data_IF_559075840810
#
_entry.id   IF_559075840810
#
_cell.length_a   1.000
_cell.length_b   1.000
_cell.length_c   1.000
_cell.angle_alpha   90.00
_cell.angle_beta   90.00
_cell.angle_gamma   90.00
#
_symmetry.space_group_name_H-M   'P 1'
#
loop_
_entity.id
_entity.type
_entity.pdbx_description
1 polymer ?
#
# COMPACT_ATOMS: atom_id res chain seq x y z
N UNK A 1 10.23 -8.36 25.48
CA UNK A 1 9.76 -6.92 25.44
C UNK A 1 10.79 -5.88 26.34
N UNK A 2 11.41 -5.96 26.74
CA UNK A 2 12.46 -5.63 27.61
C UNK A 2 13.65 -6.24 27.32
N UNK A 3 13.71 -7.44 26.70
CA UNK A 3 14.68 -8.27 25.94
C UNK A 3 14.96 -7.04 24.58
N UNK A 4 14.35 -6.85 24.16
CA UNK A 4 14.12 -6.05 22.78
C UNK A 4 14.30 -4.75 22.69
N UNK A 5 13.87 -4.22 23.87
CA UNK A 5 14.60 -2.63 23.94
C UNK A 5 16.08 -2.61 24.38
N UNK A 6 16.59 -3.67 24.88
CA UNK A 6 17.85 -3.87 25.38
C UNK A 6 18.84 -4.16 24.31
N UNK A 7 18.53 -4.81 23.44
CA UNK A 7 19.08 -5.51 21.71
C UNK A 7 19.02 -4.32 21.41
N UNK A 8 17.96 -3.33 20.81
CA UNK A 8 17.89 -2.26 20.57
C UNK A 8 18.51 -1.13 20.88
N UNK A 9 19.19 -1.15 22.04
CA UNK A 9 20.11 -0.35 23.22
C UNK A 9 18.79 1.45 23.22
N UNK A 10 17.64 0.69 23.68
CA UNK A 10 16.68 2.00 23.58
C UNK A 10 16.33 1.97 25.45
N UNK A 11 16.34 3.14 25.99
CA UNK A 11 16.33 3.46 27.13
C UNK A 11 14.62 3.14 27.97
N UNK A 12 14.49 2.60 29.10
CA UNK A 12 13.07 1.90 29.77
C UNK A 12 13.03 3.14 30.54
N UNK A 13 11.42 3.75 30.37
CA UNK A 13 11.11 4.23 31.02
C UNK A 13 10.84 3.98 32.63
N UNK A 14 11.00 4.49 33.83
CA UNK A 14 10.40 4.36 35.02
C UNK A 14 9.22 4.01 35.04
N UNK A 15 8.37 4.03 34.55
CA UNK A 15 6.98 4.20 34.34
C UNK A 15 6.24 3.03 33.51
N UNK A 16 7.44 2.23 33.21
CA UNK A 16 7.58 1.27 31.87
C UNK A 16 6.05 0.78 32.00
N UNK A 17 5.12 0.18 31.09
CA UNK A 17 4.30 -0.20 30.66
C UNK A 17 3.99 -0.96 29.56
N UNK A 18 3.39 -1.78 29.46
CA UNK A 18 3.90 -2.70 28.30
C UNK A 18 3.33 -2.26 27.14
N UNK A 19 2.35 -1.44 27.37
CA UNK A 19 1.92 -0.10 26.00
C UNK A 19 3.04 1.16 25.83
N UNK A 20 3.51 1.29 27.24
CA UNK A 20 4.69 2.08 26.81
C UNK A 20 5.72 1.77 25.99
N UNK A 21 6.33 0.41 26.13
CA UNK A 21 7.18 0.12 25.92
C UNK A 21 7.10 -0.28 24.44
N UNK A 22 5.67 -0.75 24.02
CA UNK A 22 5.52 -1.49 22.66
C UNK A 22 5.13 -0.20 21.97
N UNK A 23 5.14 1.00 21.87
CA UNK A 23 4.84 2.67 21.61
C UNK A 23 6.18 2.64 21.51
N UNK A 24 7.19 3.00 22.18
CA UNK A 24 8.74 3.11 21.94
C UNK A 24 9.30 1.79 21.02
N UNK A 25 9.35 0.77 21.23
CA UNK A 25 9.80 -0.10 20.50
C UNK A 25 9.03 -0.09 19.31
N UNK A 26 7.83 0.52 18.68
CA UNK A 26 7.10 0.26 16.96
C UNK A 26 7.80 1.35 16.89
N UNK A 27 7.87 2.74 17.64
CA UNK A 27 8.29 4.15 16.82
C UNK A 27 9.41 3.54 16.22
N UNK A 28 10.81 3.27 17.24
CA UNK A 28 12.12 2.92 16.85
C UNK A 28 11.97 2.05 15.90
N UNK A 29 11.15 0.59 15.42
CA UNK A 29 11.35 0.02 14.75
C UNK A 29 10.41 0.98 12.88
N UNK A 30 10.20 1.60 12.96
CA UNK A 30 9.24 2.30 12.48
C UNK A 30 10.63 3.28 11.39
N UNK A 31 11.20 3.72 12.43
CA UNK A 31 12.06 4.81 12.04
C UNK A 31 13.44 4.36 12.00
N UNK A 32 13.76 3.23 11.97
CA UNK A 32 15.38 2.47 11.94
C UNK A 32 15.49 1.18 11.32
N UNK A 33 14.08 0.35 11.33
CA UNK A 33 14.42 -0.93 10.91
C UNK A 33 13.89 -0.96 9.24
N UNK A 34 14.61 -0.97 8.55
CA UNK A 34 13.78 -1.34 7.25
C UNK A 34 13.28 -2.54 7.28
N UNK A 35 12.22 -2.58 6.62
CA UNK A 35 11.45 -3.96 6.24
C UNK A 35 12.55 -5.30 5.63
N UNK A 36 12.04 -6.50 5.88
CA UNK A 36 13.28 -7.48 4.98
C UNK A 36 13.00 -7.13 3.35
N UNK A 37 12.24 -6.82 2.98
CA UNK A 37 11.64 -6.77 1.49
C UNK A 37 12.06 -5.77 1.18
N UNK A 38 12.90 -4.77 1.54
CA UNK A 38 13.24 -3.37 1.13
C UNK A 38 14.65 -3.73 1.36
N UNK A 39 15.21 -4.22 2.31
CA UNK A 39 16.87 -4.64 2.26
C UNK A 39 17.25 -5.63 0.85
N UNK A 40 16.47 -6.81 0.86
CA UNK A 40 15.89 -7.63 -0.28
C UNK A 40 15.87 -7.08 -1.70
N UNK A 41 15.08 -6.10 -2.30
CA UNK A 41 15.20 -5.50 -3.23
C UNK A 41 15.77 -4.16 -3.11
N UNK A 42 17.09 -3.91 -2.38
CA UNK A 42 17.84 -2.73 -2.53
C UNK A 42 19.12 -3.73 -2.81
N UNK A 43 20.00 -4.91 -2.14
CA UNK A 43 20.42 -5.81 -2.69
C UNK A 43 20.71 -6.25 -3.91
N UNK A 44 19.67 -6.21 -5.05
CA UNK A 44 19.13 -5.93 -5.90
C UNK A 44 19.41 -5.31 -6.96
N UNK A 45 19.31 -3.92 -6.56
CA UNK A 45 19.12 -2.57 -7.38
C UNK A 45 18.09 -2.69 -7.37
N UNK A 46 17.08 -2.84 -6.29
CA UNK A 46 15.68 -1.97 -6.65
C UNK A 46 15.09 -1.24 -5.97
N UNK A 47 14.31 -0.07 -5.88
CA UNK A 47 13.49 0.35 -5.08
C UNK A 47 12.17 0.07 -4.74
N UNK A 48 12.12 0.17 -3.85
CA UNK A 48 10.23 -0.56 -3.24
C UNK A 48 9.70 0.94 -3.05
N UNK A 49 8.41 1.09 -3.60
CA UNK A 49 7.20 2.48 -2.99
C UNK A 49 6.25 1.77 -2.81
N UNK A 50 5.89 2.25 -1.65
CA UNK A 50 4.57 2.12 -0.62
C UNK A 50 3.83 2.51 -1.35
N UNK A 51 2.57 2.41 -1.82
CA UNK A 51 1.07 2.83 -2.26
C UNK A 51 0.29 2.82 -0.62
N UNK A 52 -0.49 3.72 -0.43
CA UNK A 52 -1.38 4.61 0.87
C UNK A 52 -2.07 3.21 0.84
N UNK A 53 -2.35 2.59 2.22
CA UNK A 53 -3.66 2.04 2.60
C UNK A 53 -4.87 2.01 1.89
N UNK A 54 -5.54 1.06 1.79
CA UNK A 54 -6.98 0.94 1.06
C UNK A 54 -6.85 1.44 -0.39
N UNK A 55 -6.15 1.64 -1.15
CA UNK A 55 -5.83 2.37 -2.50
C UNK A 55 -5.51 0.83 -3.77
N UNK A 56 -6.11 0.12 -3.68
CA UNK A 56 -6.00 -1.03 -4.42
C UNK A 56 -6.07 -0.53 -5.92
N UNK A 57 -6.55 0.57 -6.16
CA UNK A 57 -6.10 1.38 -7.75
C UNK A 57 -5.32 1.93 -7.59
N UNK A 58 -4.50 2.42 -7.48
CA UNK A 58 -2.84 2.61 -6.99
C UNK A 58 -2.38 1.67 -7.80
N UNK A 59 -2.23 0.03 -7.35
CA UNK A 59 -1.45 -0.73 -7.75
C UNK A 59 -2.01 -1.74 -9.23
N UNK A 60 -1.16 -1.64 -10.14
CA UNK A 60 -1.58 -2.15 -11.32
C UNK A 60 -1.93 -3.21 -11.44
N UNK A 61 -0.94 -4.15 -10.68
CA UNK A 61 -0.92 -6.15 -10.42
C UNK A 61 -2.60 -6.20 -10.05
N UNK A 62 -2.82 -5.72 -9.22
CA UNK A 62 -4.05 -5.65 -8.46
C UNK A 62 -5.36 -5.65 -9.76
N UNK A 63 -5.36 -4.80 -10.81
CA UNK A 63 -6.12 -4.42 -11.53
C UNK A 63 -5.87 -5.42 -12.97
N UNK A 64 -4.77 -6.35 -13.29
CA UNK A 64 -3.91 -7.54 -13.79
C UNK A 64 -5.00 -8.96 -13.01
N UNK A 65 -4.81 -8.30 -11.83
CA UNK A 65 -5.45 -9.78 -10.83
C UNK A 65 -7.09 -10.01 -11.41
N UNK A 66 -7.91 -8.53 -11.50
CA UNK A 66 -9.23 -8.05 -11.38
C UNK A 66 -9.97 -9.48 -12.71
N UNK A 67 -8.81 -8.76 -13.49
CA UNK A 67 -9.39 -9.12 -15.28
C UNK A 67 -9.08 -10.73 -14.93
N UNK A 68 -7.59 -11.18 -15.04
CA UNK A 68 -7.86 -12.94 -14.53
C UNK A 68 -8.65 -13.68 -14.10
N UNK A 69 -9.02 -13.07 -12.66
CA UNK A 69 -9.98 -13.55 -12.26
C UNK A 69 -11.24 -13.44 -12.50
N UNK A 70 -11.54 -12.39 -12.98
CA UNK A 70 -12.72 -12.14 -13.90
C UNK A 70 -13.12 -13.43 -15.25
N UNK A 71 -12.02 -13.48 -15.86
CA UNK A 71 -11.70 -14.40 -16.90
C UNK A 71 -11.96 -16.18 -16.65
N UNK A 72 -11.53 -16.40 -15.15
CA UNK A 72 -11.65 -17.63 -14.62
C UNK A 72 -12.92 -17.64 -14.23
N UNK A 73 -13.27 -16.99 -13.43
CA UNK A 73 -14.15 -16.59 -12.73
C UNK A 73 -15.74 -16.83 -13.74
N UNK A 74 -16.14 -16.25 -14.84
CA UNK A 74 -16.46 -16.75 -16.13
C UNK A 74 -17.04 -18.03 -16.77
N UNK A 75 -15.95 -18.84 -16.53
CA UNK A 75 -15.82 -20.43 -16.61
C UNK A 75 -16.42 -21.19 -15.40
N UNK A 76 -16.72 -20.47 -14.60
CA UNK A 76 -17.12 -21.39 -12.99
C UNK A 76 -18.68 -21.74 -13.24
N UNK A 77 -18.55 -23.64 -12.39
CA UNK A 77 -19.63 -24.16 -12.88
C UNK A 77 -20.14 -24.86 -11.44
N UNK A 78 -21.32 -25.77 -11.02
CA UNK A 78 -21.38 -25.78 -10.03
C UNK A 78 -20.62 -27.13 -9.37
N UNK A 79 -19.88 -27.61 -10.52
CA UNK A 79 -18.47 -29.13 -10.71
C UNK A 79 -17.72 -28.71 -10.61
N UNK A 80 -17.16 -27.25 -10.73
CA UNK A 80 -15.75 -27.01 -10.78
C UNK A 80 -14.74 -27.26 -9.64
N UNK A 81 -13.97 -28.23 -9.73
CA UNK A 81 -12.82 -28.39 -8.99
C UNK A 81 -11.70 -27.34 -8.74
N UNK A 82 -10.86 -27.53 -7.89
CA UNK A 82 -9.82 -26.89 -7.92
C UNK A 82 -8.30 -27.46 -8.67
N UNK A 83 -8.69 -28.80 -9.27
CA UNK A 83 -8.29 -28.73 -10.37
C UNK A 83 -8.39 -28.75 -11.86
N UNK A 84 -9.63 -27.85 -11.68
CA UNK A 84 -9.58 -27.43 -12.98
C UNK A 84 -9.34 -25.90 -13.10
N UNK A 85 -9.38 -25.18 -11.84
CA UNK A 85 -8.85 -23.75 -11.66
C UNK A 85 -7.13 -23.76 -11.89
N UNK A 86 -6.57 -24.17 -11.92
CA UNK A 86 -4.79 -24.36 -12.24
C UNK A 86 -5.19 -23.91 -13.65
N UNK A 87 -5.24 -25.03 -15.01
CA UNK A 87 -5.22 -24.93 -16.40
C UNK A 87 -6.05 -23.44 -16.72
N UNK A 88 -6.83 -22.98 -15.80
CA UNK A 88 -7.83 -22.16 -16.25
C UNK A 88 -7.20 -21.05 -16.24
N UNK A 89 -6.47 -21.00 -14.65
CA UNK A 89 -5.71 -19.47 -14.56
C UNK A 89 -4.32 -19.68 -15.47
N UNK A 90 -3.91 -20.94 -15.56
CA UNK A 90 -2.70 -20.37 -16.20
C UNK A 90 -2.94 -20.18 -17.91
N UNK A 91 -4.02 -19.97 -18.24
CA UNK A 91 -4.74 -20.06 -19.97
C UNK A 91 -4.75 -18.48 -19.38
N UNK A 92 -5.40 -18.14 -18.25
CA UNK A 92 -5.88 -16.33 -18.00
C UNK A 92 -4.78 -15.79 -18.54
N UNK A 93 -3.51 -16.19 -17.60
CA UNK A 93 -2.20 -15.63 -17.63
C UNK A 93 -1.76 -15.26 -19.16
N UNK A 94 -1.44 -16.16 -20.26
CA UNK A 94 -1.43 -16.65 -21.21
C UNK A 94 -1.83 -15.27 -22.26
N UNK A 95 -3.35 -15.03 -21.59
CA UNK A 95 -4.15 -14.18 -22.65
C UNK A 95 -3.92 -13.17 -22.46
N UNK A 96 -2.79 -12.90 -21.03
CA UNK A 96 -2.64 -10.91 -20.92
C UNK A 96 -1.49 -10.48 -21.38
N UNK A 97 -1.64 -9.72 -22.57
CA UNK A 97 -1.52 -9.20 -23.64
C UNK A 97 -0.25 -7.58 -22.60
N UNK A 98 0.76 -7.44 -23.44
CA UNK A 98 1.55 -6.76 -23.03
C UNK A 98 0.90 -4.97 -23.16
N UNK A 99 -0.06 -5.02 -24.37
CA UNK A 99 -1.13 -3.47 -24.05
C UNK A 99 -2.51 -3.90 -23.03
N UNK A 100 -2.52 -4.91 -22.61
CA UNK A 100 -3.62 -5.18 -21.54
C UNK A 100 -2.44 -4.95 -20.18
N UNK A 101 -1.94 -5.11 -19.82
CA UNK A 101 -0.78 -4.74 -18.75
C UNK A 101 -0.34 -3.22 -19.04
N UNK A 102 -0.20 -2.66 -19.64
CA UNK A 102 -0.01 -1.77 -19.85
C UNK A 102 -0.82 -0.11 -19.91
N UNK A 103 -2.65 -0.89 -20.39
CA UNK A 103 -3.69 -0.20 -19.80
C UNK A 103 -4.28 -0.44 -18.17
N UNK A 104 -3.25 -1.46 -18.07
CA UNK A 104 -3.47 -1.41 -16.03
C UNK A 104 -2.55 -0.50 -15.55
N UNK A 105 -1.68 0.15 -16.12
CA UNK A 105 -0.79 0.43 -15.67
C UNK A 105 -0.85 2.10 -15.89
N UNK A 106 -1.59 2.70 -16.95
CA UNK A 106 -2.29 3.80 -17.46
C UNK A 106 -3.35 4.29 -16.35
N UNK A 107 -4.33 2.70 -16.06
CA UNK A 107 -5.58 2.97 -15.54
C UNK A 107 -4.55 3.40 -13.61
N UNK A 108 -4.23 3.01 -12.99
CA UNK A 108 -3.45 2.83 -11.55
C UNK A 108 -2.77 4.55 -12.14
N UNK A 109 -1.99 5.16 -12.87
CA UNK A 109 -1.04 6.40 -13.00
C UNK A 109 -2.49 7.29 -12.82
N UNK A 110 -3.55 7.17 -13.49
CA UNK A 110 -4.87 7.88 -13.44
C UNK A 110 -5.53 7.98 -12.45
N UNK A 111 -5.42 7.43 -11.63
CA UNK A 111 -5.47 6.83 -9.89
C UNK A 111 -4.83 7.75 -9.26
N UNK A 112 -3.30 7.95 -9.57
CA UNK A 112 -2.79 8.82 -9.18
C UNK A 112 -2.49 10.20 -8.75
N UNK A 113 -3.07 10.32 -10.39
CA UNK A 113 -3.02 11.96 -11.19
C UNK A 113 -4.45 12.89 -10.19
N UNK A 114 -5.04 11.91 -10.15
CA UNK A 114 -6.63 12.53 -9.10
C UNK A 114 -6.30 12.81 -8.14
N UNK A 115 -5.37 11.70 -7.20
CA UNK A 115 -4.91 11.50 -5.47
C UNK A 115 -4.18 13.19 -6.00
N UNK A 116 -3.32 13.31 -6.91
CA UNK A 116 -2.59 14.56 -6.44
C UNK A 116 -3.36 15.44 -6.39
N UNK A 117 -4.17 15.39 -7.26
CA UNK A 117 -4.75 16.77 -7.58
C UNK A 117 -5.43 17.28 -6.50
N UNK A 118 -6.19 15.92 -5.81
CA UNK A 118 -7.12 16.25 -4.74
C UNK A 118 -6.26 17.30 -3.59
N UNK A 119 -4.90 16.54 -3.43
CA UNK A 119 -4.35 16.71 -1.91
C UNK A 119 -3.62 18.04 -2.22
N UNK A 120 -3.15 18.72 -3.84
CA UNK A 120 -2.84 20.14 -4.22
C UNK A 120 -4.16 21.22 -3.34
N UNK A 121 -5.38 20.62 -3.88
CA UNK A 121 -6.60 21.66 -3.48
C UNK A 121 -7.12 21.54 -2.31
N UNK A 122 -6.36 20.69 -1.46
CA UNK A 122 -6.99 20.32 0.04
C UNK A 122 -5.78 21.38 0.76
N UNK A 123 -4.46 21.41 0.23
CA UNK A 123 -3.21 22.01 0.42
C UNK A 123 -3.72 23.57 0.81
N UNK A 124 -4.07 24.02 -0.83
CA UNK A 124 -4.84 25.56 -1.17
C UNK A 124 -5.78 26.06 -0.59
N UNK A 125 -6.91 25.23 0.41
CA UNK A 125 -7.85 25.69 0.89
C UNK A 125 -7.42 25.87 2.63
N UNK A 126 -6.62 25.05 2.94
CA UNK A 126 -6.34 25.36 4.73
C UNK A 126 -5.89 27.10 4.68
N UNK A 127 -5.16 27.64 4.07
CA UNK A 127 -4.65 28.84 3.72
C UNK A 127 -5.36 30.21 3.72
N UNK A 128 -6.71 29.34 3.41
CA UNK A 128 -7.80 30.59 3.48
C UNK A 128 -8.38 30.91 4.33
N UNK A 129 -8.59 30.16 5.78
CA UNK A 129 -9.37 30.51 6.93
C UNK A 129 -8.85 31.22 7.55
N UNK A 130 -8.06 32.61 7.53
CA UNK A 130 -7.31 33.17 8.31
C UNK A 130 -8.20 34.20 7.74
N UNK A 131 -8.91 35.33 8.72
CA UNK A 131 -9.26 36.72 8.46
C UNK A 131 -11.21 37.17 8.29
N UNK A 132 -11.61 36.67 9.85
CA UNK A 132 -13.04 38.24 9.80
C UNK A 132 -12.92 37.99 11.36
N UNK A 133 -12.23 38.19 11.87
CA UNK A 133 -12.16 38.86 12.82
C UNK A 133 -12.72 40.87 12.56
N UNK A 134 -14.08 40.72 12.63
CA UNK A 134 -14.64 42.79 12.05
C UNK A 134 -14.95 42.13 13.75
N UNK A 135 -13.88 42.85 15.06
CA UNK A 135 -15.02 43.85 15.93
C UNK A 135 -15.34 45.16 15.14
N UNK A 136 -16.81 45.04 15.69
CA UNK A 136 -17.25 46.23 15.41
C UNK A 136 -18.18 47.55 16.64
N UNK A 137 -17.74 48.46 17.21
CA UNK A 137 -18.26 49.02 18.00
C UNK A 137 -19.32 48.61 19.10
#
# INVERSE_FOLDING_TARGET
>A
MISAMNDCKLEIPTNATKAILCNILSKHIKDNVAPVIVARAGEKGHEIIFTPPYHSDLQPIEIVWANVKGEVGRQYSTTTTFADIKPRLQRAFENVSPVAVQGCIDAANRQLTKLKKHLEAMDSCDESSCDSENESD
#
